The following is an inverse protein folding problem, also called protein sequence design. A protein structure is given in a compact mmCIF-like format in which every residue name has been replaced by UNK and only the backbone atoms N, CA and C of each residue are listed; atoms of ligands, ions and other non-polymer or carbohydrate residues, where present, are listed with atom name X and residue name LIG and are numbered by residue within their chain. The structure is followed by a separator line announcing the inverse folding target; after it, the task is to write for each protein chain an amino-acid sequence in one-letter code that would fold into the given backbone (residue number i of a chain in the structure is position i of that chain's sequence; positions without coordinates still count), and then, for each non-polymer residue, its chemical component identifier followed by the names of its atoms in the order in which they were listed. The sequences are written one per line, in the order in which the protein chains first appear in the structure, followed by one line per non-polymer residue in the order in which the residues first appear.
data_IF_995742905481
#
_entry.id   IF_995742905481
#
_cell.length_a   1.000
_cell.length_b   1.000
_cell.length_c   1.000
_cell.angle_alpha   90.00
_cell.angle_beta   90.00
_cell.angle_gamma   90.00
#
_symmetry.space_group_name_H-M   'P 1'
#
loop_
_entity.id
_entity.type
_entity.pdbx_description
1 polymer ?
#
# COMPACT_ATOMS: atom_id res chain seq x y z
N UNK A 1 5.58 -26.65 -13.60
CA UNK A 1 4.36 -27.00 -13.77
C UNK A 1 3.91 -25.41 -13.32
N UNK A 2 3.59 -24.60 -14.22
CA UNK A 2 3.70 -22.97 -13.88
C UNK A 2 2.27 -22.87 -13.05
N UNK A 3 1.98 -22.46 -11.70
CA UNK A 3 0.78 -21.97 -11.34
C UNK A 3 -0.02 -20.70 -11.95
N UNK A 4 0.28 -20.31 -12.98
CA UNK A 4 0.37 -19.17 -13.31
C UNK A 4 -1.48 -18.73 -13.55
N UNK A 5 -2.19 -19.37 -12.46
CA UNK A 5 -3.49 -18.81 -13.23
C UNK A 5 -4.49 -18.97 -11.78
N UNK A 6 -3.99 -18.95 -10.62
CA UNK A 6 -4.39 -18.97 -9.63
C UNK A 6 -4.60 -17.47 -8.94
N UNK A 7 -5.33 -16.76 -8.19
CA UNK A 7 -5.33 -15.61 -7.60
C UNK A 7 -4.67 -15.78 -6.61
N UNK A 8 -3.55 -14.60 -6.85
CA UNK A 8 -2.29 -14.32 -5.99
C UNK A 8 -3.09 -13.64 -4.95
N UNK A 9 -3.73 -13.08 -4.50
CA UNK A 9 -4.48 -13.00 -3.42
C UNK A 9 -4.65 -14.07 -2.46
N UNK A 10 -5.41 -15.34 -3.10
CA UNK A 10 -5.94 -16.05 -1.68
C UNK A 10 -5.50 -17.48 -1.93
N UNK A 11 -4.95 -17.78 -3.41
CA UNK A 11 -4.15 -18.46 -3.52
C UNK A 11 -4.57 -19.65 -3.92
N UNK A 12 -5.74 -19.75 -4.15
CA UNK A 12 -7.01 -21.18 -3.77
C UNK A 12 -7.67 -21.35 -4.91
N UNK A 13 -8.16 -19.97 -5.63
CA UNK A 13 -9.08 -20.09 -6.36
C UNK A 13 -8.71 -19.84 -8.29
N UNK A 14 -9.32 -20.02 -9.21
CA UNK A 14 -8.43 -19.46 -9.96
C UNK A 14 -9.08 -18.39 -11.17
N UNK A 15 -7.62 -17.52 -11.17
CA UNK A 15 -7.80 -15.81 -11.35
C UNK A 15 -8.92 -16.13 -12.82
N UNK A 16 -9.80 -15.02 -12.79
CA UNK A 16 -10.69 -14.13 -13.85
C UNK A 16 -10.17 -12.91 -14.46
N UNK A 17 -9.39 -12.25 -13.30
CA UNK A 17 -9.53 -10.89 -13.49
C UNK A 17 -7.97 -10.76 -13.29
N UNK A 18 -7.85 -9.13 -14.08
CA UNK A 18 -6.33 -8.94 -13.75
C UNK A 18 -6.38 -7.23 -13.50
N UNK A 19 -5.70 -7.16 -12.39
CA UNK A 19 -5.48 -5.54 -11.98
C UNK A 19 -4.99 -4.59 -12.69
N UNK A 20 -5.61 -3.48 -13.65
CA UNK A 20 -4.91 -2.87 -14.38
C UNK A 20 -3.87 -1.92 -13.61
N UNK A 21 -4.02 -1.69 -12.15
CA UNK A 21 -2.71 -0.82 -11.26
C UNK A 21 -1.75 -2.20 -11.19
N UNK A 22 -2.04 -2.79 -10.65
CA UNK A 22 -0.44 -3.31 -10.30
C UNK A 22 0.06 -4.98 -11.36
N UNK A 23 -0.56 -5.32 -12.45
CA UNK A 23 -1.16 -6.43 -13.51
C UNK A 23 -1.34 -7.40 -12.41
N UNK A 24 -1.92 -7.61 -11.15
CA UNK A 24 -1.78 -8.75 -10.33
C UNK A 24 -3.24 -10.08 -10.89
N UNK A 25 -2.91 -11.07 -11.02
CA UNK A 25 -4.03 -11.97 -11.34
C UNK A 25 -4.90 -12.52 -10.32
N UNK A 26 -6.23 -12.39 -10.26
CA UNK A 26 -7.03 -12.29 -9.23
C UNK A 26 -8.73 -12.83 -9.07
N UNK A 27 -9.22 -13.73 -8.20
CA UNK A 27 -10.75 -14.40 -8.74
C UNK A 27 -11.92 -12.97 -8.95
N UNK A 28 -12.92 -13.19 -9.07
CA UNK A 28 -13.67 -12.14 -8.99
C UNK A 28 -14.06 -11.41 -7.32
N UNK A 29 -13.94 -12.56 -6.61
CA UNK A 29 -13.97 -12.10 -5.05
C UNK A 29 -12.86 -11.62 -4.43
N UNK A 30 -12.04 -11.26 -5.05
CA UNK A 30 -10.82 -10.20 -4.72
C UNK A 30 -10.79 -8.97 -6.17
N UNK A 31 -11.59 -9.05 -6.70
CA UNK A 31 -11.53 -8.13 -7.88
C UNK A 31 -13.29 -6.89 -7.74
N UNK A 32 -12.44 -6.02 -7.38
CA UNK A 32 -13.40 -4.50 -7.28
C UNK A 32 -13.70 -4.18 -8.76
N UNK A 33 -14.95 -4.95 -9.09
CA UNK A 33 -15.76 -4.19 -10.46
C UNK A 33 -15.90 -2.83 -10.77
N UNK A 34 -15.69 -1.96 -9.11
CA UNK A 34 -16.23 -1.03 -9.02
C UNK A 34 -15.17 0.01 -9.80
N UNK A 35 -13.68 -0.01 -9.26
CA UNK A 35 -12.46 0.35 -9.46
C UNK A 35 -11.86 -0.23 -10.76
N UNK A 36 -11.86 -1.51 -11.17
CA UNK A 36 -11.33 -2.10 -11.96
C UNK A 36 -10.13 -2.44 -11.77
N UNK A 37 -10.05 -2.53 -10.12
CA UNK A 37 -8.05 -3.18 -9.41
C UNK A 37 -8.84 -3.94 -8.30
N UNK A 38 -7.84 -4.73 -7.84
CA UNK A 38 -7.54 -5.85 -6.57
C UNK A 38 -8.01 -5.03 -5.64
N UNK A 39 -8.49 -5.61 -4.82
CA UNK A 39 -8.89 -5.18 -3.14
C UNK A 39 -7.78 -4.79 -2.33
N UNK A 40 -6.52 -5.07 -2.91
CA UNK A 40 -5.06 -4.35 -1.90
C UNK A 40 -4.97 -3.17 -2.71
N UNK A 41 -5.14 -2.70 -3.87
CA UNK A 41 -5.24 -1.57 -4.94
C UNK A 41 -5.82 -0.72 -4.26
N UNK A 42 -7.18 -1.67 -4.03
CA UNK A 42 -9.10 -0.49 -3.88
C UNK A 42 -8.84 0.02 -2.04
N UNK A 43 -7.97 -0.54 -1.29
CA UNK A 43 -8.18 -0.08 -0.12
C UNK A 43 -6.93 0.75 0.06
N UNK A 44 -5.60 1.01 -0.42
CA UNK A 44 -4.74 2.12 -1.18
C UNK A 44 -5.47 3.34 -1.53
N UNK A 45 -6.19 3.28 -2.30
CA UNK A 45 -6.79 4.36 -3.31
C UNK A 45 -8.42 5.09 -1.99
N UNK A 46 -8.40 4.35 -1.45
CA UNK A 46 -9.29 5.20 -0.29
C UNK A 46 -8.71 5.84 0.97
N UNK A 47 -7.27 5.20 1.08
CA UNK A 47 -6.59 5.63 2.04
C UNK A 47 -5.59 7.19 1.43
N UNK A 48 -5.47 7.02 0.38
CA UNK A 48 -4.81 8.25 -0.55
C UNK A 48 -5.88 9.48 -0.84
N UNK A 49 -7.38 9.34 -0.52
CA UNK A 49 -8.80 9.94 -0.30
C UNK A 49 -8.47 10.86 1.10
N UNK A 50 -7.61 10.66 1.75
CA UNK A 50 -7.80 11.72 3.31
C UNK A 50 -6.61 12.17 2.95
N UNK A 51 -7.30 13.51 2.65
CA UNK A 51 -6.22 14.39 2.97
C UNK A 51 -5.37 14.79 3.62
N UNK A 52 -4.34 14.17 3.40
CA UNK A 52 -3.04 14.69 4.10
C UNK A 52 -3.05 16.23 4.82
N UNK A 53 -3.31 16.77 6.21
CA UNK A 53 -3.05 17.44 6.82
C UNK A 53 -1.63 18.43 6.18
N UNK A 54 -1.21 19.27 5.34
CA UNK A 54 0.49 19.47 5.08
C UNK A 54 0.85 20.14 6.02
N UNK A 55 0.24 20.71 7.00
CA UNK A 55 0.85 21.40 8.22
C UNK A 55 0.91 20.66 9.70
N UNK A 56 0.84 18.90 9.39
CA UNK A 56 1.61 18.44 10.74
C UNK A 56 3.24 17.86 10.44
N UNK A 57 3.85 19.01 10.88
CA UNK A 57 5.12 18.99 11.01
C UNK A 57 5.63 17.25 12.12
N UNK A 58 6.21 16.27 11.33
CA UNK A 58 6.90 15.15 11.73
C UNK A 58 8.04 15.78 12.60
N UNK A 59 7.57 15.92 13.64
CA UNK A 59 8.33 16.50 14.85
C UNK A 59 9.28 15.02 15.42
N UNK A 60 10.22 14.71 14.01
CA UNK A 60 11.57 14.26 14.90
C UNK A 60 12.78 15.27 15.50
N UNK A 61 12.16 15.48 16.88
CA UNK A 61 13.10 16.50 17.76
C UNK A 61 14.74 15.23 17.58
N UNK A 62 15.13 15.65 16.90
CA UNK A 62 16.42 15.81 17.16
C UNK A 62 16.92 17.06 18.27
N UNK A 63 17.09 16.52 19.55
CA UNK A 63 17.80 16.97 20.19
C UNK A 63 19.22 17.16 20.22
N UNK A 64 19.87 17.33 19.08
CA UNK A 64 21.33 17.40 18.97
C UNK A 64 21.21 19.05 19.97
N UNK A 65 21.50 18.88 20.80
CA UNK A 65 22.43 19.88 21.87
C UNK A 65 23.44 19.04 22.67
N UNK A 66 24.39 18.61 22.31
CA UNK A 66 25.75 18.62 23.30
C UNK A 66 26.61 20.09 22.45
N UNK A 67 27.14 20.82 22.98
CA UNK A 67 28.51 21.10 23.07
C UNK A 67 29.30 21.17 24.17
N UNK A 68 29.10 19.95 24.71
CA UNK A 68 30.29 19.91 25.74
C UNK A 68 31.05 20.37 25.87
N UNK A 69 31.79 21.79 26.10
CA UNK A 69 32.91 22.95 26.04
C UNK A 69 32.68 23.80 27.37
N UNK A 70 32.56 23.09 28.80
CA UNK A 70 33.35 23.90 30.21
C UNK A 70 33.66 22.72 30.72
N UNK A 71 35.70 22.78 31.30
CA UNK A 71 35.84 23.69 32.15
C UNK A 71 37.35 23.18 31.86
N UNK A 72 38.11 24.57 32.13
CA UNK A 72 39.58 24.12 32.32
C UNK A 72 40.20 23.27 32.92
#
# INVERSE_FOLDING_TARGET
MSLSGLCQVCESTTAEHSCDQCGTQVCDEHFDQMRGVCVRCATELEQDGVGVDPDRPTGTGHDDTGPGTEMR
#
